data_IF_792906106051
#
_entry.id   IF_792906106051
#
_cell.length_a   1.000
_cell.length_b   1.000
_cell.length_c   1.000
_cell.angle_alpha   90.00
_cell.angle_beta   90.00
_cell.angle_gamma   90.00
#
_symmetry.space_group_name_H-M   'P 1'
#
loop_
_entity.id
_entity.type
_entity.pdbx_description
1 polymer ?
#
# COMPACT_ATOMS: atom_id res chain seq x y z
N UNK A 1 1.03 9.61 -7.34
CA UNK A 1 -0.33 9.35 -6.78
C UNK A 1 -0.28 10.06 -5.28
N UNK A 2 -0.96 11.43 -4.41
CA UNK A 2 -1.28 11.51 -3.22
C UNK A 2 -1.91 10.98 -2.68
N UNK A 3 -0.80 10.50 -1.85
CA UNK A 3 -1.77 9.53 -0.42
C UNK A 3 -2.43 10.25 0.64
N UNK A 4 -3.79 10.13 1.15
CA UNK A 4 -4.03 10.87 2.29
C UNK A 4 -4.81 10.24 3.34
N UNK A 5 -4.87 10.02 4.58
CA UNK A 5 -5.42 9.59 5.63
C UNK A 5 -6.58 10.54 6.20
N UNK A 6 -7.71 9.59 5.79
CA UNK A 6 -8.78 10.37 7.04
C UNK A 6 -8.93 9.41 7.98
N UNK A 7 -10.15 9.50 9.05
CA UNK A 7 -10.52 8.86 10.26
C UNK A 7 -10.64 7.50 9.59
N UNK A 8 -11.64 7.36 8.72
CA UNK A 8 -11.90 5.61 8.19
C UNK A 8 -11.26 5.23 6.60
N UNK A 9 -10.74 6.38 6.09
CA UNK A 9 -10.24 5.85 5.11
C UNK A 9 -8.72 6.88 4.82
N UNK A 10 -8.17 5.57 3.68
CA UNK A 10 -6.85 5.91 2.92
C UNK A 10 -7.61 6.44 1.55
N UNK A 11 -6.93 7.32 1.19
CA UNK A 11 -7.47 7.98 -0.33
C UNK A 11 -6.45 8.04 -1.02
N UNK A 12 -6.50 7.35 -2.29
CA UNK A 12 -5.25 8.03 -3.47
C UNK A 12 -5.65 8.80 -4.30
N UNK A 13 -5.50 9.97 -4.60
CA UNK A 13 -6.06 10.70 -5.62
C UNK A 13 -4.82 10.62 -6.28
N UNK A 14 -5.29 10.70 -7.52
CA UNK A 14 -4.91 10.30 -9.11
C UNK A 14 -5.23 11.79 -10.18
N UNK A 15 -5.22 13.06 -10.41
CA UNK A 15 -6.08 13.68 -11.45
C UNK A 15 -7.28 13.89 -10.77
N UNK A 16 -8.40 13.88 -12.04
CA UNK A 16 -9.75 13.89 -11.12
C UNK A 16 -10.34 12.78 -10.61
N UNK A 17 -9.67 11.55 -10.26
CA UNK A 17 -10.22 10.60 -8.99
C UNK A 17 -9.52 9.95 -8.29
N UNK A 18 -10.28 9.48 -7.49
CA UNK A 18 -9.57 9.10 -6.03
C UNK A 18 -10.08 7.86 -5.89
N UNK A 19 -8.85 6.60 -5.58
CA UNK A 19 -9.55 5.60 -5.14
C UNK A 19 -9.73 5.43 -3.48
N UNK A 20 -10.69 5.27 -2.39
CA UNK A 20 -10.88 5.57 -1.19
C UNK A 20 -10.70 4.00 -0.65
N UNK A 21 -10.09 3.74 -0.11
CA UNK A 21 -9.57 2.45 0.90
C UNK A 21 -10.26 2.45 2.29
N UNK A 22 -11.26 1.67 2.37
CA UNK A 22 -11.83 1.81 3.79
C UNK A 22 -10.71 1.13 5.32
N UNK A 23 -10.26 1.53 6.11
CA UNK A 23 -9.75 1.23 6.99
C UNK A 23 -10.10 0.25 7.71
N UNK A 24 -11.25 -0.12 7.92
CA UNK A 24 -12.01 -1.08 8.97
C UNK A 24 -12.34 -2.64 8.38
N UNK A 25 -12.42 -2.15 6.65
CA UNK A 25 -13.09 -3.67 5.99
C UNK A 25 -12.07 -4.07 4.37
N UNK A 26 -10.95 -2.86 4.64
CA UNK A 26 -10.34 -2.87 3.07
C UNK A 26 -11.36 -2.54 1.86
N UNK A 27 -13.17 -2.49 1.88
CA UNK A 27 -13.78 -1.92 0.98
C UNK A 27 -13.02 -1.20 0.01
N UNK A 28 -13.15 -1.18 -0.95
CA UNK A 28 -12.47 -0.27 -1.92
C UNK A 28 -13.69 0.53 -3.09
N UNK A 29 -13.87 2.08 -3.01
CA UNK A 29 -14.63 2.73 -3.47
C UNK A 29 -14.04 3.65 -4.84
N UNK A 30 -13.66 3.89 -5.93
CA UNK A 30 -13.72 4.99 -6.88
C UNK A 30 -14.52 5.97 -7.07
N UNK A 31 -14.23 7.60 -6.51
CA UNK A 31 -14.84 8.49 -6.55
C UNK A 31 -14.08 9.53 -6.91
N UNK A 32 -14.93 10.58 -7.43
CA UNK A 32 -13.87 12.30 -7.97
C UNK A 32 -13.11 12.22 -6.45
N UNK A 33 -11.95 13.38 -7.33
CA UNK A 33 -11.20 13.74 -6.53
C UNK A 33 -11.70 15.03 -5.87
N UNK A 34 -12.69 15.46 -5.91
CA UNK A 34 -13.69 16.41 -5.40
C UNK A 34 -14.13 16.24 -4.16
N UNK A 35 -14.39 15.09 -3.89
CA UNK A 35 -14.96 14.05 -2.69
C UNK A 35 -14.03 14.01 -1.70
N UNK A 36 -12.40 14.53 -1.63
CA UNK A 36 -11.87 14.79 -0.56
C UNK A 36 -12.01 15.54 0.54
N UNK A 37 -13.05 16.83 -0.08
CA UNK A 37 -13.59 17.55 0.61
C UNK A 37 -14.27 17.27 1.93
N UNK A 38 -15.00 15.81 1.55
CA UNK A 38 -16.26 15.39 2.26
C UNK A 38 -15.61 14.39 3.57
N UNK A 39 -14.35 14.29 3.28
CA UNK A 39 -13.50 13.42 3.99
C UNK A 39 -12.98 14.01 5.37
N UNK A 40 -13.37 13.22 6.56
CA UNK A 40 -13.15 13.73 7.84
C UNK A 40 -11.68 14.03 8.44
N UNK A 41 -11.15 14.98 8.50
CA UNK A 41 -10.15 15.53 8.97
C UNK A 41 -8.89 14.65 7.56
N UNK A 42 -8.59 14.83 6.62
CA UNK A 42 -7.81 14.42 6.01
C UNK A 42 -6.33 14.68 5.99
N UNK A 43 -5.57 13.85 5.82
CA UNK A 43 -4.25 14.62 6.67
C UNK A 43 -3.19 13.97 5.00
N UNK A 44 -2.10 14.73 4.23
CA UNK A 44 -1.59 14.50 3.57
C UNK A 44 -0.57 13.67 3.64
N UNK A 45 -0.19 12.01 3.76
CA UNK A 45 1.36 11.01 3.82
C UNK A 45 1.90 11.44 2.99
N UNK A 46 2.20 12.37 1.92
CA UNK A 46 2.95 11.84 0.69
C UNK A 46 2.48 11.87 -0.34
N UNK A 47 3.50 11.40 -1.86
CA UNK A 47 3.10 10.74 -3.00
C UNK A 47 3.91 8.99 -2.83
N UNK A 48 2.89 8.46 -3.81
CA UNK A 48 3.00 6.97 -4.22
C UNK A 48 3.06 6.86 -5.60
N UNK A 49 3.54 5.63 -6.02
CA UNK A 49 4.16 5.19 -7.61
C UNK A 49 3.11 4.59 -8.36
N UNK A 50 2.24 4.10 -6.99
CA UNK A 50 0.98 3.16 -7.70
C UNK A 50 0.32 2.17 -6.29
N UNK A 51 -0.58 1.69 -6.44
CA UNK A 51 -1.30 0.75 -6.01
C UNK A 51 -0.92 -0.83 -6.45
N UNK A 52 0.06 -1.71 -5.46
CA UNK A 52 -0.30 -3.28 -5.80
C UNK A 52 -1.13 -4.15 -5.42
N UNK A 53 -1.97 -3.23 -4.61
CA UNK A 53 -3.46 -4.02 -4.21
C UNK A 53 -3.58 -4.51 -2.59
N UNK A 54 -4.43 -5.29 -1.92
CA UNK A 54 -4.71 -5.47 -0.55
C UNK A 54 -4.32 -6.70 -0.70
N UNK A 55 -3.90 -7.11 0.45
CA UNK A 55 -3.55 -8.20 0.97
C UNK A 55 -3.86 -9.17 2.85
N UNK A 56 -4.62 -10.32 2.96
CA UNK A 56 -4.39 -10.63 4.19
C UNK A 56 -3.60 -11.92 4.42
N UNK A 57 -2.23 -11.65 5.59
CA UNK A 57 -1.55 -12.06 5.57
C UNK A 57 -2.04 -13.43 6.50
N UNK A 58 -2.74 -13.65 7.14
CA UNK A 58 -3.37 -14.76 8.05
C UNK A 58 -5.12 -14.03 8.27
N UNK A 59 -5.89 -15.13 8.55
CA UNK A 59 -7.14 -14.98 8.73
C UNK A 59 -7.36 -14.21 9.88
N UNK A 60 -6.41 -14.20 11.01
CA UNK A 60 -6.26 -13.68 12.22
C UNK A 60 -6.27 -12.08 12.24
N UNK A 61 -5.35 -12.06 11.07
CA UNK A 61 -4.21 -10.36 10.59
C UNK A 61 -5.87 -9.59 10.31
N UNK A 62 -5.15 -7.93 10.18
CA UNK A 62 -6.04 -7.16 9.84
C UNK A 62 -5.78 -7.10 7.78
N UNK A 63 -6.15 -6.76 6.58
CA UNK A 63 -6.08 -6.69 5.79
C UNK A 63 -5.29 -5.78 5.51
N UNK A 64 -3.58 -5.38 4.65
CA UNK A 64 -2.90 -4.63 4.68
C UNK A 64 -2.91 -3.73 3.34
N UNK A 65 -3.27 -2.66 2.69
CA UNK A 65 -3.00 -2.06 1.35
C UNK A 65 -1.73 -2.05 1.07
N UNK A 66 -1.34 -2.33 0.22
CA UNK A 66 0.13 -2.37 -0.27
C UNK A 66 0.25 -1.55 -1.61
N UNK A 67 1.36 -0.52 -1.49
CA UNK A 67 1.80 0.93 -2.54
C UNK A 67 2.95 0.25 -3.16
N UNK A 68 3.37 0.78 -4.23
CA UNK A 68 4.59 1.24 -4.71
C UNK A 68 4.98 2.75 -3.90
N UNK A 69 6.37 2.83 -3.14
CA UNK A 69 6.87 3.75 -2.53
C UNK A 69 7.72 4.49 -3.86
N UNK A 70 8.65 2.95 -3.69
CA UNK A 70 9.60 3.67 -4.98
C UNK A 70 9.57 2.49 -5.88
N UNK A 71 10.20 3.16 -7.64
CA UNK A 71 10.19 2.33 -8.76
C UNK A 71 11.39 2.88 -9.33
N UNK A 72 12.25 1.85 -10.14
CA UNK A 72 13.09 2.37 -11.32
C UNK A 72 12.78 1.98 -12.36
N UNK A 73 13.18 2.80 -13.68
CA UNK A 73 13.04 2.37 -14.59
C UNK A 73 14.32 1.51 -15.43
N UNK A 74 13.76 0.57 -15.84
CA UNK A 74 15.08 -0.36 -16.37
C UNK A 74 14.97 -0.28 -17.97
N UNK A 75 14.00 -0.01 -18.79
CA UNK A 75 14.10 0.30 -19.90
C UNK A 75 13.09 0.44 -20.35
N UNK A 76 12.75 0.52 -22.01
CA UNK A 76 12.06 1.36 -22.91
C UNK A 76 11.84 0.05 -23.78
N UNK A 77 10.30 -0.65 -24.07
CA UNK A 77 10.28 -1.27 -24.74
C UNK A 77 10.04 -0.22 -26.18
N UNK A 78 10.08 -1.17 -27.76
CA UNK A 78 9.12 -0.14 -28.32
C UNK A 78 8.27 0.69 -28.52
N UNK A 79 8.26 1.70 -29.00
CA UNK A 79 6.73 2.19 -28.87
C UNK A 79 6.97 3.29 -27.68
N UNK A 80 8.31 3.14 -27.16
CA UNK A 80 8.43 4.56 -25.66
C UNK A 80 8.12 3.92 -24.75
N UNK A 81 7.63 2.54 -24.61
CA UNK A 81 6.73 2.18 -23.80
C UNK A 81 7.70 1.72 -22.32
N UNK A 82 7.89 2.51 -21.34
CA UNK A 82 8.67 2.38 -20.43
C UNK A 82 8.15 1.23 -19.56
N UNK A 83 9.54 0.49 -18.99
CA UNK A 83 9.26 -1.16 -18.54
C UNK A 83 9.92 -0.07 -16.62
N UNK A 84 9.29 -0.34 -15.48
CA UNK A 84 9.96 -0.32 -14.36
C UNK A 84 9.46 -1.13 -13.09
N UNK A 85 10.77 -1.14 -12.01
CA UNK A 85 10.95 -2.07 -11.38
C UNK A 85 10.69 -1.60 -10.13
N UNK A 86 9.96 -2.62 -9.34
CA UNK A 86 9.23 -2.19 -7.93
C UNK A 86 10.40 -1.80 -7.38
N UNK A 87 11.25 -1.03 -6.75
CA UNK A 87 12.15 -1.05 -5.61
C UNK A 87 12.07 -0.81 -3.87
N UNK A 88 10.88 -0.23 -3.51
CA UNK A 88 10.58 -0.31 -2.42
C UNK A 88 8.65 -0.15 -2.33
N UNK A 89 8.11 -0.79 -1.71
CA UNK A 89 6.92 -0.85 -1.32
C UNK A 89 6.69 0.12 0.28
N UNK A 90 5.23 0.86 0.20
CA UNK A 90 4.79 0.86 1.47
C UNK A 90 3.39 0.35 1.75
N UNK A 91 3.50 -0.67 3.57
CA UNK A 91 2.28 -0.93 3.85
C UNK A 91 1.55 -0.77 4.88
N UNK A 92 0.28 -0.63 4.35
CA UNK A 92 -0.41 -0.19 5.67
C UNK A 92 -1.67 -0.75 5.85
N UNK A 93 -1.71 -0.94 7.45
CA UNK A 93 -3.02 -1.64 7.92
C UNK A 93 -4.14 -0.66 7.55
N UNK A 94 -5.11 -1.52 7.33
CA UNK A 94 -6.21 -1.36 7.00
C UNK A 94 -6.76 -2.04 8.27
N UNK A 95 -6.77 -0.96 9.70
CA UNK A 95 -7.26 -0.98 11.10
C UNK A 95 -7.16 0.56 11.09
N UNK A 96 -8.20 0.52 12.33
CA UNK A 96 -8.29 1.80 13.16
C UNK A 96 -6.99 2.57 13.84
N UNK A 97 -5.68 1.62 14.01
CA UNK A 97 -4.43 2.13 14.56
C UNK A 97 -3.45 3.31 13.57
N UNK A 98 -3.09 4.26 14.21
CA UNK A 98 -1.99 5.53 13.15
C UNK A 98 -1.29 4.22 12.20
N UNK A 99 -0.83 4.66 11.07
CA UNK A 99 -0.11 3.86 9.72
C UNK A 99 1.04 4.44 11.27
N UNK A 100 2.34 3.28 10.55
CA UNK A 100 4.03 3.46 11.12
C UNK A 100 4.49 4.37 9.83
N UNK A 101 6.04 5.39 10.30
CA UNK A 101 6.16 5.85 9.44
C UNK A 101 6.66 5.51 8.13
N UNK A 102 6.02 5.92 7.19
CA UNK A 102 6.08 5.35 5.95
C UNK A 102 7.13 6.46 5.07
N UNK A 103 8.24 6.75 5.46
CA UNK A 103 9.61 7.65 4.54
C UNK A 103 8.83 7.79 3.15
N UNK A 104 7.46 8.71 3.06
CA UNK A 104 7.21 9.17 1.91
C UNK A 104 7.22 10.12 1.40
N UNK A 105 7.31 10.63 0.14
CA UNK A 105 7.99 11.36 -0.52
C UNK A 105 7.17 12.54 -0.19
N UNK A 106 7.17 13.89 0.25
CA UNK A 106 6.35 15.09 0.42
C UNK A 106 5.83 15.43 -0.82
N UNK A 107 4.46 15.86 -0.90
CA UNK A 107 3.55 16.45 -1.22
C UNK A 107 3.98 17.55 -1.37
N UNK A 108 3.95 18.45 -3.15
CA UNK A 108 4.30 19.82 -3.24
C UNK A 108 3.33 20.58 -2.58
N UNK A 109 2.18 20.23 -2.73
CA UNK A 109 1.19 21.10 -2.57
C UNK A 109 0.89 21.12 -1.31
N UNK A 110 0.73 19.90 -0.56
CA UNK A 110 0.42 20.23 0.86
C UNK A 110 1.60 20.15 2.04
N UNK A 111 2.65 19.71 2.02
CA UNK A 111 3.76 19.97 2.58
C UNK A 111 5.20 20.79 2.22
N UNK A 112 4.06 22.50 1.48
CA UNK A 112 4.92 23.58 1.39
C UNK A 112 5.33 24.23 2.15
N UNK A 113 7.23 24.74 2.09
CA UNK A 113 8.17 24.84 2.94
C UNK A 113 8.84 23.76 3.81
N UNK A 114 8.24 22.19 3.48
CA UNK A 114 8.97 21.31 4.19
C UNK A 114 10.30 20.76 3.20
N UNK A 115 11.71 21.43 3.28
CA UNK A 115 12.30 20.48 2.32
C UNK A 115 13.10 19.15 2.91
N UNK A 116 12.14 18.87 4.17
CA UNK A 116 12.71 17.73 4.85
C UNK A 116 11.96 17.98 6.00
N UNK A 117 11.37 16.58 6.69
CA UNK A 117 11.04 16.95 8.46
C UNK A 117 12.77 16.77 8.53
N UNK A 118 13.42 18.36 8.95
CA UNK A 118 14.32 17.90 10.28
C UNK A 118 13.41 17.24 11.30
N UNK A 119 14.20 16.36 11.54
CA UNK A 119 13.41 15.86 12.84
C UNK A 119 13.57 16.80 13.96
N UNK A 120 12.67 17.14 14.46
CA UNK A 120 12.29 18.03 14.86
C UNK A 120 12.66 17.02 16.56
N UNK A 121 14.09 17.42 17.17
CA UNK A 121 14.74 16.79 18.39
C UNK A 121 14.03 17.44 19.77
N UNK A 122 13.30 16.45 20.02
CA UNK A 122 12.96 16.14 21.15
C UNK A 122 14.12 16.80 22.08
N UNK A 123 13.74 17.92 22.81
CA UNK A 123 15.00 18.24 23.98
C UNK A 123 15.32 17.27 24.41
N UNK A 124 16.82 17.34 24.66
CA UNK A 124 18.08 16.65 24.31
C UNK A 124 17.74 15.66 25.71
N UNK A 125 17.09 14.38 26.21
CA UNK A 125 16.77 13.62 27.13
C UNK A 125 16.28 12.60 26.66
N UNK A 126 15.81 12.40 25.25
CA UNK A 126 14.85 11.44 25.03
C UNK A 126 16.05 10.24 23.47
N UNK A 127 16.91 10.41 23.29
CA UNK A 127 17.87 10.36 22.16
C UNK A 127 18.59 8.52 22.44
N UNK A 128 17.90 7.84 23.74
CA UNK A 128 19.08 6.41 23.72
C UNK A 128 17.17 5.80 23.98
N UNK A 129 16.29 5.67 22.77
CA UNK A 129 15.14 4.91 23.17
C UNK A 129 15.13 3.85 21.51
N UNK A 130 15.73 3.13 21.26
CA UNK A 130 16.13 1.99 20.41
C UNK A 130 15.58 0.88 21.35
N UNK A 131 15.22 0.15 21.67
CA UNK A 131 14.69 -1.00 21.66
C UNK A 131 14.61 -1.07 23.11
N UNK A 132 13.98 -0.51 23.95
CA UNK A 132 13.98 -0.75 26.00
C UNK A 132 12.83 -0.03 26.41
N UNK A 133 11.23 0.16 26.36
CA UNK A 133 10.52 0.17 27.47
C UNK A 133 9.03 -0.51 27.08
N UNK A 134 9.15 -1.88 27.29
CA UNK A 134 8.17 -2.60 28.16
C UNK A 134 8.42 -3.52 29.40
N UNK A 135 8.56 -2.78 29.84
CA UNK A 135 8.84 -3.59 31.50
C UNK A 135 8.87 -2.61 32.77
N UNK A 136 7.42 -2.48 33.62
CA UNK A 136 7.23 -2.04 34.41
C UNK A 136 6.13 -1.17 35.13
N UNK A 137 4.80 -1.54 34.48
CA UNK A 137 3.67 -1.44 36.02
C UNK A 137 3.35 -3.27 36.11
N UNK A 138 3.51 -2.91 37.43
CA UNK A 138 2.91 -4.27 38.82
C UNK A 138 1.91 -3.61 39.06
N UNK A 139 1.13 -3.81 38.42
CA UNK A 139 -0.66 -4.12 38.95
C UNK A 139 -0.85 -5.85 39.20
N UNK A 140 -0.62 -6.08 40.32
CA UNK A 140 -0.99 -7.36 41.41
C UNK A 140 -2.53 -7.53 41.24
N UNK A 141 -2.92 -7.97 40.13
CA UNK A 141 -4.77 -8.31 40.21
C UNK A 141 -4.87 -9.47 39.73
N UNK A 142 -5.53 -11.07 40.31
CA UNK A 142 -5.41 -11.93 40.09
C UNK A 142 -6.18 -12.65 39.31
N UNK A 143 -5.89 -13.61 37.71
CA UNK A 143 -6.55 -14.38 36.69
C UNK A 143 -7.75 -13.54 36.24
N UNK A 144 -8.27 -14.00 35.00
CA UNK A 144 -6.89 -14.94 33.94
C UNK A 144 -6.96 -14.39 33.03
N UNK A 145 -6.42 -13.54 32.84
CA UNK A 145 -5.64 -12.37 31.34
C UNK A 145 -4.42 -13.01 30.41
N UNK A 146 -3.85 -13.98 31.21
CA UNK A 146 -2.49 -14.63 31.39
C UNK A 146 -2.41 -15.52 29.80
N UNK A 147 -3.50 -15.78 29.35
CA UNK A 147 -3.93 -16.94 28.52
C UNK A 147 -4.15 -15.66 26.94
N UNK A 148 -5.03 -14.72 27.24
CA UNK A 148 -5.20 -13.23 26.15
C UNK A 148 -4.07 -12.69 26.13
N UNK A 149 -3.45 -12.17 26.83
CA UNK A 149 -2.03 -11.09 26.72
C UNK A 149 -0.71 -12.34 25.90
N UNK A 150 -0.61 -13.30 26.28
CA UNK A 150 0.48 -14.06 25.47
C UNK A 150 -0.04 -14.59 23.93
N UNK A 151 -1.55 -14.95 23.55
CA UNK A 151 -2.12 -14.81 22.44
C UNK A 151 -1.72 -13.44 21.51
N UNK A 152 -1.91 -12.53 22.27
CA UNK A 152 -2.01 -11.45 21.57
C UNK A 152 -0.49 -11.01 21.14
N UNK A 153 0.32 -11.23 22.24
CA UNK A 153 2.28 -11.31 21.90
C UNK A 153 2.22 -12.41 20.53
N UNK A 154 1.64 -13.69 20.63
CA UNK A 154 2.04 -14.47 19.80
C UNK A 154 1.12 -14.20 18.36
N UNK A 155 0.47 -13.08 18.09
CA UNK A 155 -0.20 -12.82 17.08
C UNK A 155 0.85 -11.70 16.80
N UNK A 156 0.81 -10.83 17.40
CA UNK A 156 2.03 -9.28 17.42
C UNK A 156 2.93 -10.10 16.41
N UNK A 157 4.13 -11.20 16.85
CA UNK A 157 5.33 -12.09 16.74
C UNK A 157 4.86 -12.47 15.08
N UNK A 158 3.90 -13.18 15.19
CA UNK A 158 3.56 -13.71 13.84
C UNK A 158 3.37 -12.29 12.72
N UNK A 159 2.32 -11.52 12.49
CA UNK A 159 2.62 -10.37 11.98
C UNK A 159 3.62 -9.57 11.53
N UNK A 160 4.53 -9.46 12.67
CA UNK A 160 5.93 -8.86 12.49
C UNK A 160 6.52 -9.51 11.25
N UNK A 161 6.30 -10.74 11.43
CA UNK A 161 7.43 -12.27 10.75
C UNK A 161 6.84 -12.07 9.45
N UNK A 162 5.27 -12.14 9.09
CA UNK A 162 4.74 -12.09 8.16
C UNK A 162 4.99 -10.86 7.05
N UNK A 163 4.83 -9.45 7.89
CA UNK A 163 5.33 -8.38 7.04
C UNK A 163 6.84 -7.98 6.51
N UNK A 164 7.87 -8.62 7.73
CA UNK A 164 9.22 -8.78 7.52
C UNK A 164 9.70 -9.68 5.84
N UNK A 165 8.72 -10.58 6.00
CA UNK A 165 9.15 -11.37 4.79
C UNK A 165 8.11 -10.80 3.67
N UNK A 166 7.08 -10.23 3.56
CA UNK A 166 6.65 -9.47 2.67
C UNK A 166 7.82 -8.32 2.08
N UNK A 167 8.20 -7.63 2.91
CA UNK A 167 9.12 -6.54 2.57
C UNK A 167 10.13 -6.94 1.87
N UNK A 168 11.17 -7.72 2.34
CA UNK A 168 12.04 -8.50 1.64
C UNK A 168 11.86 -9.49 0.19
N UNK A 169 10.69 -10.01 0.29
CA UNK A 169 10.43 -10.60 -1.12
C UNK A 169 10.16 -9.33 -2.53
N UNK A 170 9.30 -8.02 -1.81
CA UNK A 170 9.43 -6.90 -2.88
C UNK A 170 10.85 -6.22 -2.45
N UNK A 171 11.50 -6.13 -1.94
CA UNK A 171 13.39 -5.01 -1.88
C UNK A 171 14.05 -6.29 -2.33
N UNK A 172 14.09 -7.72 -2.18
CA UNK A 172 15.47 -8.42 -2.09
C UNK A 172 15.38 -9.42 -3.58
N UNK A 173 14.09 -9.36 -3.76
CA UNK A 173 13.68 -10.61 -4.88
C UNK A 173 14.17 -10.13 -6.50
N UNK A 174 14.27 -8.42 -6.64
CA UNK A 174 13.87 -7.89 -7.82
C UNK A 174 13.56 -8.20 -8.65
N UNK A 175 11.91 -9.13 -8.45
CA UNK A 175 11.42 -9.31 -9.05
C UNK A 175 10.11 -8.98 -10.12
N UNK A 176 9.87 -7.97 -9.56
CA UNK A 176 8.40 -7.09 -9.63
C UNK A 176 8.41 -6.20 -11.07
N UNK A 177 8.12 -6.19 -11.86
CA UNK A 177 8.17 -5.69 -13.11
C UNK A 177 6.55 -5.53 -13.12
N UNK A 178 6.37 -3.88 -14.19
CA UNK A 178 5.13 -3.56 -14.63
C UNK A 178 5.49 -2.72 -15.36
N UNK A 179 4.31 -1.90 -16.29
CA UNK A 179 4.71 -1.00 -17.77
C UNK A 179 3.17 -0.56 -17.48
N UNK A 180 3.10 0.79 -17.81
CA UNK A 180 1.43 1.78 -17.63
C UNK A 180 1.03 1.14 -18.44
N UNK A 181 1.99 1.56 -19.75
CA UNK A 181 1.33 1.85 -21.42
C UNK A 181 1.43 0.34 -21.80
N UNK A 182 1.83 -0.92 -21.62
CA UNK A 182 2.16 -2.11 -22.24
C UNK A 182 2.30 -3.50 -21.35
N UNK A 183 1.80 -4.65 -22.09
CA UNK A 183 1.35 -5.97 -21.25
C UNK A 183 2.71 -6.81 -21.22
N UNK A 184 3.37 -6.38 -19.71
CA UNK A 184 4.51 -7.69 -19.38
C UNK A 184 3.93 -8.63 -19.28
N UNK A 185 2.88 -9.06 -19.30
CA UNK A 185 2.70 -10.44 -19.02
C UNK A 185 2.40 -12.05 -20.19
N UNK A 186 2.52 -11.11 -21.23
CA UNK A 186 2.16 -11.38 -22.57
C UNK A 186 3.78 -11.28 -23.36
N UNK A 187 4.39 -12.32 -24.77
CA UNK A 187 4.88 -11.97 -25.21
C UNK A 187 4.55 -11.24 -26.50
N UNK A 188 5.53 -10.82 -26.98
CA UNK A 188 5.17 -9.74 -28.44
C UNK A 188 4.11 -10.31 -29.78
N UNK A 189 4.79 -11.79 -29.65
CA UNK A 189 3.43 -12.51 -30.33
C UNK A 189 1.97 -12.65 -29.92
N UNK A 190 2.17 -12.98 -28.75
CA UNK A 190 0.60 -13.60 -28.17
C UNK A 190 -0.30 -11.82 -28.19
N UNK A 191 0.64 -10.47 -27.94
CA UNK A 191 0.25 -9.39 -28.08
C UNK A 191 -0.55 -9.12 -29.48
N UNK A 192 0.76 -9.25 -30.23
CA UNK A 192 0.41 -9.20 -31.75
C UNK A 192 -1.20 -9.79 -32.43
N UNK A 193 -1.31 -11.19 -31.83
CA UNK A 193 -2.55 -11.73 -32.01
C UNK A 193 -3.92 -11.02 -31.70
N UNK A 194 -4.07 -10.44 -30.37
CA UNK A 194 -4.64 -9.61 -29.59
C UNK A 194 -5.21 -8.32 -29.14
N UNK A 195 -4.49 -7.89 -30.63
CA UNK A 195 -4.58 -6.20 -30.91
C UNK A 195 -6.22 -5.47 -31.04
N UNK A 196 -6.85 -6.20 -31.69
CA UNK A 196 -8.27 -6.44 -31.84
C UNK A 196 -9.38 -6.21 -30.77
N UNK A 197 -9.01 -6.86 -29.61
CA UNK A 197 -9.95 -7.32 -28.84
C UNK A 197 -10.14 -5.83 -27.62
N UNK A 198 -11.64 -5.43 -27.53
CA UNK A 198 -12.23 -4.70 -26.93
C UNK A 198 -11.98 -4.64 -25.60
N UNK A 199 -11.76 -5.71 -25.09
CA UNK A 199 -11.45 -5.77 -23.63
C UNK A 199 -11.07 -4.90 -23.04
N UNK A 200 -11.05 -4.63 -21.08
CA UNK A 200 -9.69 -3.89 -20.83
C UNK A 200 -8.42 -5.00 -20.27
N UNK A 201 -7.26 -4.17 -20.37
CA UNK A 201 -5.89 -4.66 -20.50
C UNK A 201 -6.17 -5.76 -19.10
N UNK A 202 -6.02 -5.66 -17.81
CA UNK A 202 -6.64 -6.56 -16.93
C UNK A 202 -7.48 -8.23 -17.36
N UNK A 203 -7.88 -8.00 -18.50
CA UNK A 203 -8.72 -9.20 -18.76
C UNK A 203 -7.79 -9.79 -19.89
N UNK A 204 -7.35 -8.64 -20.23
CA UNK A 204 -6.51 -9.74 -21.84
C UNK A 204 -4.92 -10.44 -20.85
N UNK A 205 -4.17 -10.05 -20.45
CA UNK A 205 -3.28 -10.33 -18.87
C UNK A 205 -3.07 -11.78 -19.48
N UNK A 206 -1.97 -12.47 -19.37
CA UNK A 206 -1.49 -14.00 -19.17
C UNK A 206 -1.57 -13.94 -17.68
N UNK A 207 -2.67 -14.94 -17.49
CA UNK A 207 -2.96 -15.26 -15.46
C UNK A 207 -1.62 -15.78 -15.15
N UNK A 208 -0.71 -16.42 -16.20
CA UNK A 208 0.37 -17.26 -15.15
C UNK A 208 1.42 -15.86 -14.51
N UNK A 209 1.38 -14.79 -15.12
CA UNK A 209 2.23 -13.73 -15.02
C UNK A 209 1.91 -12.74 -14.69
N UNK A 210 0.29 -12.88 -14.40
CA UNK A 210 -0.04 -11.77 -13.44
C UNK A 210 -0.21 -11.77 -12.09
N UNK A 211 1.35 -11.37 -11.74
CA UNK A 211 1.58 -11.78 -10.21
C UNK A 211 0.77 -11.26 -9.16
N UNK A 212 0.19 -10.10 -9.25
CA UNK A 212 -1.00 -9.12 -8.22
C UNK A 212 -2.21 -9.23 -8.34
N UNK A 213 -2.67 -10.17 -9.19
CA UNK A 213 -4.47 -10.72 -10.39
C UNK A 213 -5.40 -10.75 -8.57
N UNK A 214 -4.77 -11.64 -7.58
CA UNK A 214 -5.93 -11.89 -6.05
C UNK A 214 -5.94 -10.37 -5.36
N UNK A 215 -4.28 -9.51 -5.45
CA UNK A 215 -4.70 -8.05 -4.11
C UNK A 215 -5.54 -7.60 -4.82
N UNK A 216 -5.58 -7.48 -6.32
CA UNK A 216 -6.39 -6.43 -7.00
C UNK A 216 -7.85 -6.90 -7.68
N UNK A 217 -8.21 -7.97 -6.84
CA UNK A 217 -9.49 -8.45 -7.42
C UNK A 217 -10.90 -7.43 -6.75
N UNK A 218 -10.93 -6.79 -5.47
CA UNK A 218 -11.91 -5.82 -5.35
C UNK A 218 -12.11 -4.74 -6.84
N UNK A 219 -10.27 -4.09 -6.74
CA UNK A 219 -10.32 -3.16 -8.09
C UNK A 219 -10.78 -3.69 -9.17
N UNK A 220 -10.49 -4.82 -9.78
CA UNK A 220 -11.07 -4.79 -11.10
C UNK A 220 -12.46 -5.37 -11.47
N UNK A 221 -13.38 -5.78 -9.87
CA UNK A 221 -14.72 -5.89 -9.47
C UNK A 221 -15.49 -4.11 -9.85
N UNK A 222 -14.91 -3.34 -8.73
CA UNK A 222 -15.51 -1.95 -9.14
C UNK A 222 -15.33 -1.50 -10.66
N UNK A 223 -13.97 -1.66 -11.26
CA UNK A 223 -14.18 -1.25 -12.64
C UNK A 223 -15.01 -1.88 -13.84
N UNK A 224 -15.42 -3.36 -13.45
CA UNK A 224 -16.66 -3.80 -13.80
C UNK A 224 -17.87 -3.10 -14.19
N UNK A 225 -18.17 -2.81 -12.68
CA UNK A 225 -19.51 -1.99 -12.02
C UNK A 225 -19.59 -0.84 -12.24
N UNK A 226 -18.20 0.27 -12.68
CA UNK A 226 -18.67 1.22 -13.00
C UNK A 226 -18.78 1.65 -14.55
N UNK A 227 -19.35 0.31 -15.17
CA UNK A 227 -19.60 0.86 -16.97
C UNK A 227 -20.76 0.22 -17.08
N UNK A 228 -21.71 0.78 -16.15
CA UNK A 228 -22.88 0.74 -16.93
C UNK A 228 -23.81 2.51 -16.99
#
# INVERSE_FOLDING_TARGET
MELFQAKDHYILQQGERALWCSRRDGGLQLRPATDLLLAWNPICLGLVEGVIGKIQLHSDLPWWLILIRQKALVGKLPGDHEVCKVTKIAVLSLSEMEPQDLELELCKKHHFGINKPEKIIPSPDDSKFLLKTFTHIKSNVSAPNKKKVKESKEKEKLERRLLEELLKMFMDSESFYYSLTYDLTNSVQRQSAGEKDPRPLWQKVDDRFFWNKYMIQDLTEIGVSSCF
#
